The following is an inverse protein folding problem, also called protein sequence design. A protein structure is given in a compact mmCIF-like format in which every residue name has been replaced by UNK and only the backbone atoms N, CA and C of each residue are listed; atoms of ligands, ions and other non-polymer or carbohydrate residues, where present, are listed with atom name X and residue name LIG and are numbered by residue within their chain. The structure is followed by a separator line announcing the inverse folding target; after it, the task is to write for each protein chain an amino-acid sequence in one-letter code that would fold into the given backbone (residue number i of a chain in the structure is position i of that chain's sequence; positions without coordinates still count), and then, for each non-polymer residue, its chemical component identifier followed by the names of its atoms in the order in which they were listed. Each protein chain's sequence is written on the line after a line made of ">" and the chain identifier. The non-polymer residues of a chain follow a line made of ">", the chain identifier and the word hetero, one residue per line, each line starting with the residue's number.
data_IF_732939511734
#
_entry.id   IF_732939511734
#
_cell.length_a   1.000
_cell.length_b   1.000
_cell.length_c   1.000
_cell.angle_alpha   90.00
_cell.angle_beta   90.00
_cell.angle_gamma   90.00
#
_symmetry.space_group_name_H-M   'P 1'
#
loop_
_entity.id
_entity.type
_entity.pdbx_description
1 polymer ?
#
# COMPACT_ATOMS: atom_id res chain seq x y z
N UNK A 1 -12.62 -12.96 13.17
CA UNK A 1 -11.88 -12.50 13.81
C UNK A 1 -12.14 -11.80 15.09
N UNK A 2 -13.24 -11.72 15.61
CA UNK A 2 -13.35 -11.24 16.70
C UNK A 2 -12.77 -11.36 18.21
N UNK A 3 -11.93 -12.87 18.38
CA UNK A 3 -11.58 -13.14 19.30
C UNK A 3 -10.01 -12.65 19.14
N UNK A 4 -9.21 -12.34 17.96
CA UNK A 4 -8.69 -11.51 17.93
C UNK A 4 -8.46 -9.78 18.14
N UNK A 5 -9.71 -8.74 17.61
CA UNK A 5 -9.97 -8.03 17.85
C UNK A 5 -10.47 -7.58 19.79
N UNK A 6 -10.74 -8.44 20.58
CA UNK A 6 -11.16 -8.43 21.87
C UNK A 6 -9.76 -8.62 22.25
N UNK A 7 -8.68 -9.05 21.85
CA UNK A 7 -7.71 -9.37 23.04
C UNK A 7 -6.84 -8.18 22.54
N UNK A 8 -6.83 -7.63 21.56
CA UNK A 8 -6.30 -6.08 20.94
C UNK A 8 -6.95 -5.06 21.78
N UNK A 9 -8.31 -5.27 21.72
CA UNK A 9 -8.91 -3.76 23.18
C UNK A 9 -8.17 -4.01 24.20
N UNK A 10 -8.43 -5.58 25.08
CA UNK A 10 -8.02 -5.65 26.23
C UNK A 10 -6.11 -4.96 26.20
N UNK A 11 -5.84 -4.99 25.95
CA UNK A 11 -4.51 -4.63 25.15
C UNK A 11 -4.36 -3.02 25.12
N UNK A 12 -5.34 -2.33 24.70
CA UNK A 12 -4.87 -1.17 24.10
C UNK A 12 -4.25 -0.82 22.95
N UNK A 13 -4.34 -1.81 21.93
CA UNK A 13 -3.63 -1.64 21.16
C UNK A 13 -4.43 -1.58 19.83
N UNK A 14 -4.40 0.03 19.26
CA UNK A 14 -5.15 0.14 17.73
C UNK A 14 -4.86 -0.55 16.91
N UNK A 15 -5.56 -1.26 16.26
CA UNK A 15 -6.18 -1.26 15.29
C UNK A 15 -6.71 -0.75 14.06
N UNK A 16 -6.85 -1.39 12.84
CA UNK A 16 -7.39 -0.86 11.73
C UNK A 16 -8.13 -2.35 10.90
N UNK A 17 -9.51 -2.38 10.86
CA UNK A 17 -9.90 -3.44 9.85
C UNK A 17 -10.41 -2.98 8.49
N UNK A 18 -10.15 -4.04 7.63
CA UNK A 18 -10.60 -3.80 5.80
C UNK A 18 -11.22 -5.46 5.58
N UNK A 19 -11.63 -4.70 4.54
CA UNK A 19 -12.26 -6.28 3.79
C UNK A 19 -12.02 -6.04 2.06
N UNK A 20 -11.37 -6.92 1.64
CA UNK A 20 -10.59 -6.79 0.59
C UNK A 20 -11.43 -7.88 -0.34
N UNK A 21 -11.82 -7.89 -1.73
CA UNK A 21 -12.29 -8.82 -2.58
C UNK A 21 -11.73 -8.94 -4.00
N UNK A 22 -11.52 -10.24 -4.26
CA UNK A 22 -10.46 -10.60 -5.38
C UNK A 22 -11.63 -11.96 -5.82
N UNK A 23 -11.67 -11.86 -7.24
CA UNK A 23 -12.68 -13.10 -7.64
C UNK A 23 -14.25 -13.42 -7.18
N UNK A 24 -14.71 -12.74 -6.79
CA UNK A 24 -15.41 -12.76 -5.57
C UNK A 24 -15.32 -13.79 -4.57
N UNK A 25 -14.07 -13.85 -3.69
CA UNK A 25 -13.90 -14.00 -2.30
C UNK A 25 -13.62 -12.73 -1.63
N UNK A 26 -13.95 -12.76 -0.64
CA UNK A 26 -14.34 -12.11 0.43
C UNK A 26 -12.83 -12.07 1.71
N UNK A 27 -12.11 -11.50 1.90
CA UNK A 27 -11.17 -11.47 3.24
C UNK A 27 -11.30 -10.52 4.13
N UNK A 28 -11.32 -10.94 4.96
CA UNK A 28 -11.22 -9.82 6.38
C UNK A 28 -9.83 -9.74 6.80
N UNK A 29 -9.55 -8.69 7.14
CA UNK A 29 -8.48 -8.10 7.71
C UNK A 29 -8.42 -7.30 8.37
N UNK A 30 -6.93 -7.86 9.27
CA UNK A 30 -7.02 -6.60 10.80
C UNK A 30 -5.52 -6.17 10.64
N UNK A 31 -5.21 -5.28 10.85
CA UNK A 31 -3.70 -4.32 10.83
C UNK A 31 -3.73 -3.64 12.41
N UNK A 32 -2.48 -3.93 12.83
CA UNK A 32 -2.03 -3.50 14.18
C UNK A 32 -0.25 -3.19 13.88
N UNK A 33 0.31 -2.09 14.59
CA UNK A 33 1.68 -2.30 15.06
C UNK A 33 2.17 -2.83 16.13
N UNK A 34 3.01 -3.44 16.41
CA UNK A 34 3.67 -4.30 17.73
C UNK A 34 4.48 -3.32 18.07
N UNK A 35 5.01 -3.58 19.56
CA UNK A 35 5.77 -2.82 20.32
C UNK A 35 7.13 -2.18 19.65
N UNK A 36 7.62 -2.26 18.24
CA UNK A 36 8.91 -2.01 18.11
C UNK A 36 8.23 -1.25 16.85
N UNK A 37 7.08 -1.08 16.15
CA UNK A 37 6.26 -0.04 15.53
C UNK A 37 6.55 -1.37 13.66
N UNK A 38 6.33 -2.76 13.97
CA UNK A 38 6.69 -3.51 12.84
C UNK A 38 4.88 -3.42 12.56
N UNK A 39 4.18 -3.60 11.33
CA UNK A 39 3.47 -3.87 10.80
C UNK A 39 2.28 -5.10 10.74
N UNK A 40 1.43 -5.98 11.54
CA UNK A 40 1.28 -6.67 11.80
C UNK A 40 -0.24 -6.64 10.77
N UNK A 41 -0.37 -7.78 9.69
CA UNK A 41 -1.36 -8.38 9.75
C UNK A 41 -1.88 -9.65 9.94
N UNK A 42 -3.04 -9.68 10.05
CA UNK A 42 -4.14 -11.09 10.55
C UNK A 42 -5.27 -10.79 9.48
N UNK A 43 -5.18 -11.91 8.31
CA UNK A 43 -6.55 -12.16 7.74
C UNK A 43 -7.11 -13.31 7.66
N UNK A 44 -8.66 -13.56 7.52
CA UNK A 44 -9.66 -14.88 7.75
C UNK A 44 -9.47 -15.06 6.21
N UNK A 45 -8.54 -16.13 6.16
CA UNK A 45 -8.19 -16.98 5.10
C UNK A 45 -9.14 -18.60 4.58
N UNK A 46 -10.34 -18.24 5.73
CA UNK A 46 -10.89 -19.51 5.57
C UNK A 46 -11.80 -19.71 4.48
N UNK A 47 -11.92 -18.55 3.23
CA UNK A 47 -12.68 -18.63 1.99
C UNK A 47 -11.53 -18.98 0.98
N UNK A 48 -9.81 -18.61 1.33
CA UNK A 48 -9.27 -18.81 0.05
C UNK A 48 -9.17 -20.06 -0.22
N UNK A 49 -9.39 -20.44 -1.89
CA UNK A 49 -9.53 -21.55 -2.36
C UNK A 49 -7.69 -22.47 -2.02
N UNK A 50 -8.14 -23.74 -1.98
CA UNK A 50 -6.75 -24.20 -1.25
C UNK A 50 -6.27 -25.08 -2.45
N UNK A 51 -5.14 -25.02 -3.55
CA UNK A 51 -5.23 -25.63 -4.36
C UNK A 51 -3.85 -26.62 -4.33
N UNK A 52 -4.04 -27.93 -4.06
CA UNK A 52 -2.77 -28.98 -4.21
C UNK A 52 -2.11 -28.81 -4.91
N UNK A 53 -0.63 -28.58 -4.30
CA UNK A 53 0.37 -28.63 -4.79
C UNK A 53 0.50 -29.85 -5.50
N UNK A 54 0.76 -30.13 -6.55
CA UNK A 54 1.00 -31.25 -7.63
C UNK A 54 2.38 -31.61 -8.02
N UNK A 55 2.55 -32.91 -6.89
CA UNK A 55 4.09 -33.26 -6.81
C UNK A 55 4.29 -33.80 -8.46
N UNK A 56 5.53 -32.71 -9.22
CA UNK A 56 6.02 -33.08 -10.47
C UNK A 56 5.94 -31.96 -11.56
N UNK A 57 4.68 -31.06 -11.34
CA UNK A 57 4.51 -30.17 -12.08
C UNK A 57 5.22 -28.41 -11.51
N UNK A 58 5.51 -28.07 -12.46
CA UNK A 58 6.91 -26.82 -12.45
C UNK A 58 5.03 -25.37 -11.27
N UNK A 59 4.79 -24.92 -10.05
CA UNK A 59 4.33 -24.19 -10.07
C UNK A 59 4.10 -22.88 -10.06
N UNK A 60 3.64 -22.30 -10.95
CA UNK A 60 3.21 -21.36 -12.00
C UNK A 60 2.85 -20.31 -10.88
N UNK A 61 3.81 -20.20 -9.92
CA UNK A 61 4.03 -18.75 -8.84
C UNK A 61 3.52 -17.45 -9.41
N UNK A 62 2.69 -16.34 -9.37
CA UNK A 62 1.97 -15.39 -9.74
C UNK A 62 2.93 -14.47 -10.28
N UNK A 63 2.68 -13.77 -11.33
CA UNK A 63 3.61 -12.89 -12.27
C UNK A 63 4.20 -11.73 -11.19
N UNK A 64 4.89 -11.55 -10.62
CA UNK A 64 5.46 -10.23 -9.71
C UNK A 64 5.35 -9.15 -10.38
N UNK A 65 4.63 -8.44 -10.75
CA UNK A 65 4.55 -7.50 -11.26
C UNK A 65 5.69 -6.40 -10.44
N UNK A 66 6.58 -6.00 -11.02
CA UNK A 66 7.91 -4.88 -10.35
C UNK A 66 6.91 -3.75 -11.66
N UNK A 67 6.49 -2.91 -10.12
CA UNK A 67 5.91 -1.51 -10.43
C UNK A 67 7.45 -0.74 -10.42
N UNK A 68 8.27 -0.60 -11.43
CA UNK A 68 9.03 0.11 -11.81
C UNK A 68 8.65 1.82 -11.49
N UNK A 69 8.75 2.89 -10.43
CA UNK A 69 8.43 4.26 -10.62
C UNK A 69 9.97 4.52 -10.95
N UNK A 70 10.04 4.73 -12.38
CA UNK A 70 11.35 5.48 -13.37
C UNK A 70 10.73 6.90 -13.34
N UNK A 71 10.69 7.72 -11.95
CA UNK A 71 11.04 9.04 -12.21
C UNK A 71 12.40 9.08 -11.82
N UNK A 72 13.03 9.49 -13.22
CA UNK A 72 14.15 10.04 -13.50
C UNK A 72 14.90 10.55 -14.48
N UNK A 73 13.89 11.40 -15.41
CA UNK A 73 14.68 11.88 -16.25
C UNK A 73 14.13 13.60 -15.84
N UNK A 74 14.83 14.14 -15.12
CA UNK A 74 14.86 15.59 -15.38
C UNK A 74 15.85 16.31 -14.52
N UNK A 75 17.60 15.84 -14.88
CA UNK A 75 18.37 16.23 -14.74
C UNK A 75 19.82 16.39 -15.73
N UNK A 76 19.31 16.60 -16.63
CA UNK A 76 20.30 17.27 -17.83
C UNK A 76 19.66 18.42 -18.64
N UNK A 77 19.77 19.87 -18.23
CA UNK A 77 20.95 21.23 -19.12
C UNK A 77 20.98 22.13 -18.00
N UNK A 78 21.96 22.20 -17.64
CA UNK A 78 22.36 23.53 -17.09
C UNK A 78 23.22 24.57 -18.36
N UNK A 79 23.04 25.99 -17.54
CA UNK A 79 23.35 27.30 -18.56
C UNK A 79 22.67 27.53 -19.63
N UNK A 80 22.43 28.70 -19.76
CA UNK A 80 22.62 30.21 -20.51
C UNK A 80 21.83 31.30 -19.99
N UNK A 81 22.48 32.27 -19.27
CA UNK A 81 22.58 33.46 -19.46
C UNK A 81 21.16 34.63 -19.45
N UNK A 82 21.53 34.86 -17.98
CA UNK A 82 20.98 36.56 -18.16
C UNK A 82 19.61 37.47 -18.87
N UNK A 83 18.68 37.60 -17.90
CA UNK A 83 18.29 39.38 -17.33
C UNK A 83 17.22 39.46 -16.76
N UNK A 84 16.62 40.36 -15.87
CA UNK A 84 15.61 40.88 -14.94
C UNK A 84 14.35 41.55 -15.79
N UNK A 85 13.42 40.97 -16.08
CA UNK A 85 12.01 41.58 -15.93
C UNK A 85 11.21 41.15 -15.40
N UNK A 86 10.18 41.55 -14.34
CA UNK A 86 8.44 41.32 -14.17
C UNK A 86 7.60 40.75 -13.81
N UNK A 87 7.44 40.48 -12.57
CA UNK A 87 6.35 39.99 -11.87
C UNK A 87 5.17 39.47 -12.58
N UNK A 88 4.41 38.37 -12.97
CA UNK A 88 3.25 38.41 -12.76
C UNK A 88 3.01 36.74 -11.29
N UNK A 89 2.53 37.23 -10.55
CA UNK A 89 1.58 35.72 -9.74
C UNK A 89 0.22 35.93 -10.09
N UNK A 90 0.06 34.48 -10.65
CA UNK A 90 -1.04 33.99 -10.23
C UNK A 90 -0.87 32.56 -9.56
N UNK A 91 -1.84 32.76 -9.00
CA UNK A 91 -2.42 32.20 -7.33
C UNK A 91 -3.20 31.02 -8.33
N UNK A 92 -2.93 29.46 -8.30
CA UNK A 92 -3.51 28.30 -8.80
C UNK A 92 -3.94 27.79 -8.02
N UNK A 93 -5.68 27.57 -7.73
CA UNK A 93 -6.68 27.46 -6.70
C UNK A 93 -6.79 26.03 -6.42
N UNK A 94 -6.07 25.48 -6.61
CA UNK A 94 -6.39 23.71 -6.20
C UNK A 94 -4.83 23.00 -5.86
N UNK A 95 -4.56 23.42 -4.71
CA UNK A 95 -3.63 22.70 -3.84
C UNK A 95 -4.36 22.36 -2.51
N UNK A 96 -5.19 21.10 -2.64
CA UNK A 96 -5.42 20.86 -1.17
C UNK A 96 -4.29 19.49 -1.00
N UNK A 97 -3.47 20.12 -0.36
CA UNK A 97 -2.65 18.86 0.68
C UNK A 97 -3.29 17.99 1.30
N UNK A 98 -3.24 16.24 0.91
CA UNK A 98 -3.78 15.29 1.67
C UNK A 98 -3.29 15.72 2.97
N UNK A 99 -4.20 15.73 4.01
CA UNK A 99 -4.36 15.47 5.27
C UNK A 99 -4.94 13.93 5.90
#
# INVERSE_FOLDING_TARGET
>A
MALVEKKLKEMEIDYIQQRVEEGGVYVDQLFFHDPDGFMIEICNCDNLPVIPLVVGEPVRLCKRVSLMKQQQQQQQQSAQFLTPAAVHVSEDPHNIPCA
#
